data_IF_416561133265
#
_entry.id   IF_416561133265
#
_cell.length_a   1.000
_cell.length_b   1.000
_cell.length_c   1.000
_cell.angle_alpha   90.00
_cell.angle_beta   90.00
_cell.angle_gamma   90.00
#
_symmetry.space_group_name_H-M   'P 1'
#
loop_
_entity.id
_entity.type
_entity.pdbx_description
1 polymer ?
#
# COMPACT_ATOMS: atom_id res chain seq x y z
N UNK A 1 7.98 54.32 -5.84
CA UNK A 1 8.17 53.22 -5.86
C UNK A 1 7.56 52.20 -4.97
N UNK A 2 6.12 51.25 -5.85
CA UNK A 2 5.68 50.26 -5.39
C UNK A 2 6.57 49.41 -4.44
N UNK A 3 5.81 49.12 -3.58
CA UNK A 3 6.31 47.95 -2.86
C UNK A 3 5.58 46.52 -3.38
N UNK A 4 6.11 45.59 -4.05
CA UNK A 4 5.52 44.44 -4.30
C UNK A 4 5.92 43.40 -3.00
N UNK A 5 4.24 43.70 -2.57
CA UNK A 5 3.89 42.61 -1.55
C UNK A 5 3.93 40.96 -2.24
N UNK A 6 4.62 40.37 -1.00
CA UNK A 6 5.12 39.06 -1.51
C UNK A 6 4.00 38.34 -1.17
N UNK A 7 2.99 37.66 -2.33
CA UNK A 7 1.81 36.43 -2.27
C UNK A 7 2.54 35.33 -1.53
N UNK A 8 1.91 35.09 -0.59
CA UNK A 8 1.94 33.86 0.23
C UNK A 8 1.97 32.61 -0.62
N UNK A 9 2.44 31.74 -1.31
CA UNK A 9 2.16 30.58 -2.11
C UNK A 9 0.70 29.09 -1.56
N UNK A 10 -0.61 28.84 -2.34
CA UNK A 10 -0.99 28.70 -2.05
C UNK A 10 -0.38 27.13 -1.52
N UNK A 11 0.41 26.72 -1.54
CA UNK A 11 1.05 25.95 -0.93
C UNK A 11 1.19 25.88 0.67
N UNK A 12 1.72 27.60 0.92
CA UNK A 12 1.99 27.72 2.38
C UNK A 12 0.55 27.79 3.07
N UNK A 13 -0.27 28.50 2.25
CA UNK A 13 -1.55 29.01 2.52
C UNK A 13 -2.68 27.12 3.24
N UNK A 14 -2.10 26.22 2.71
CA UNK A 14 -2.88 24.82 2.86
C UNK A 14 -2.01 23.98 4.03
N UNK A 15 -0.92 24.29 4.11
CA UNK A 15 -0.21 23.19 5.45
C UNK A 15 -0.28 24.47 6.86
N UNK A 16 -0.82 25.35 6.37
CA UNK A 16 -0.95 26.34 7.97
C UNK A 16 -2.70 26.03 8.41
N UNK A 17 -3.37 24.88 8.07
CA UNK A 17 -4.82 24.88 8.19
C UNK A 17 -5.63 23.34 8.98
N UNK A 18 -4.49 22.54 8.99
CA UNK A 18 -4.15 21.34 9.31
C UNK A 18 -4.05 20.97 10.88
N UNK A 19 -4.16 21.29 12.05
CA UNK A 19 -3.64 21.56 13.34
C UNK A 19 -2.77 20.17 13.77
N UNK A 20 -1.61 19.85 13.71
CA UNK A 20 -1.01 18.99 13.31
C UNK A 20 -1.05 18.08 15.07
N UNK A 21 -2.00 18.62 15.48
CA UNK A 21 -2.70 16.93 16.64
C UNK A 21 -3.40 16.81 16.34
N UNK A 22 -4.30 17.28 14.99
CA UNK A 22 -4.95 16.19 14.16
C UNK A 22 -4.81 15.32 13.41
N UNK A 23 -3.85 15.66 12.96
CA UNK A 23 -2.74 14.97 11.87
C UNK A 23 -2.01 13.97 12.32
N UNK A 24 -1.62 14.49 14.01
CA UNK A 24 -0.92 13.20 14.94
C UNK A 24 -1.91 12.04 15.29
N UNK A 25 -3.18 13.06 15.40
CA UNK A 25 -4.36 11.83 16.20
C UNK A 25 -4.93 10.92 14.83
N UNK A 26 -5.03 11.62 13.52
CA UNK A 26 -5.54 10.36 12.76
C UNK A 26 -4.51 9.25 12.38
N UNK A 27 -3.39 9.74 12.18
CA UNK A 27 -1.68 8.48 12.22
C UNK A 27 -2.30 7.77 13.46
N UNK A 28 -2.52 8.10 14.31
CA UNK A 28 -2.10 7.20 15.81
C UNK A 28 -3.38 6.21 15.71
N UNK A 29 -4.93 6.75 15.09
CA UNK A 29 -6.06 6.48 14.70
C UNK A 29 -5.88 5.24 13.70
N UNK A 30 -4.81 5.68 12.72
CA UNK A 30 -4.77 4.24 11.44
C UNK A 30 -3.96 3.37 12.23
N UNK A 31 -3.02 3.98 12.90
CA UNK A 31 -2.10 2.90 13.69
C UNK A 31 -2.30 2.06 14.59
N UNK A 32 -3.52 2.47 15.27
CA UNK A 32 -3.72 1.45 16.36
C UNK A 32 -4.86 0.86 15.86
N UNK A 33 -5.40 1.14 14.44
CA UNK A 33 -6.50 0.46 14.00
C UNK A 33 -5.96 -1.17 13.34
N UNK A 34 -5.27 -1.79 14.33
CA UNK A 34 -4.84 -3.43 13.72
C UNK A 34 -5.62 -4.03 13.59
N UNK A 35 -6.45 -4.19 12.27
CA UNK A 35 -7.67 -4.90 11.67
C UNK A 35 -7.19 -6.58 11.60
N UNK A 36 -6.24 -6.87 11.48
CA UNK A 36 -5.21 -7.91 10.90
C UNK A 36 -4.22 -8.23 11.90
N UNK A 37 -4.05 -9.32 12.69
CA UNK A 37 -2.55 -9.48 13.19
C UNK A 37 -1.76 -10.56 12.07
N UNK A 38 -0.70 -10.02 11.99
CA UNK A 38 0.58 -10.70 11.15
C UNK A 38 1.26 -11.81 11.90
N UNK A 39 1.55 -12.81 11.60
CA UNK A 39 2.47 -13.81 12.23
C UNK A 39 3.37 -14.99 11.15
N UNK A 40 4.39 -15.10 11.26
CA UNK A 40 5.40 -16.07 10.48
C UNK A 40 5.25 -17.20 11.24
N UNK A 41 4.76 -18.97 10.18
CA UNK A 41 5.20 -19.88 10.46
C UNK A 41 5.80 -20.56 9.79
N UNK A 42 6.19 -21.58 10.00
CA UNK A 42 7.17 -22.80 9.26
C UNK A 42 6.61 -23.86 9.15
N UNK A 43 6.02 -24.17 7.63
CA UNK A 43 4.67 -25.05 7.15
C UNK A 43 5.74 -25.93 6.57
N UNK A 44 5.42 -27.38 6.54
CA UNK A 44 6.32 -28.26 5.41
C UNK A 44 7.66 -27.56 4.48
N UNK A 45 8.49 -27.33 5.55
CA UNK A 45 9.22 -26.33 5.11
C UNK A 45 9.31 -25.37 4.61
N UNK A 46 8.61 -24.86 4.26
CA UNK A 46 8.78 -23.08 3.64
C UNK A 46 7.84 -22.45 4.98
N UNK A 47 8.14 -21.07 4.69
CA UNK A 47 7.64 -19.78 5.59
C UNK A 47 6.43 -19.30 4.57
N UNK A 48 5.69 -19.33 6.03
CA UNK A 48 4.22 -19.09 5.57
C UNK A 48 3.86 -17.78 6.26
N UNK A 49 3.50 -16.80 5.65
CA UNK A 49 2.71 -15.91 6.14
C UNK A 49 1.35 -16.08 6.59
N UNK A 50 1.31 -15.29 8.06
CA UNK A 50 -0.43 -15.68 8.33
C UNK A 50 -1.28 -14.58 8.23
N UNK A 51 -1.90 -14.23 7.94
CA UNK A 51 -3.33 -12.88 8.36
C UNK A 51 -4.36 -13.35 8.73
N UNK A 52 -4.39 -13.07 10.10
CA UNK A 52 -6.31 -13.04 11.02
C UNK A 52 -6.47 -11.62 10.82
N UNK A 53 -7.54 -11.81 10.78
CA UNK A 53 -8.87 -10.76 10.99
C UNK A 53 -8.94 -11.29 12.58
N UNK A 54 -9.25 -9.58 13.47
CA UNK A 54 -9.98 -9.41 14.76
C UNK A 54 -11.21 -9.79 14.97
N UNK A 55 -11.29 -9.97 16.20
CA UNK A 55 -12.82 -9.82 16.61
C UNK A 55 -14.13 -8.79 16.13
N UNK A 56 -13.00 -7.74 16.10
CA UNK A 56 -13.89 -6.10 15.68
C UNK A 56 -13.49 -5.64 14.59
N UNK A 57 -12.60 -6.52 13.85
CA UNK A 57 -12.59 -5.81 12.26
C UNK A 57 -13.41 -5.26 11.31
N UNK A 58 -14.42 -6.06 11.47
CA UNK A 58 -15.66 -5.53 10.28
C UNK A 58 -15.96 -4.24 11.18
N UNK A 59 -16.74 -4.27 12.14
CA UNK A 59 -16.77 -2.54 12.61
C UNK A 59 -15.93 -1.55 12.47
N UNK A 60 -14.40 -2.23 13.00
CA UNK A 60 -13.61 -1.38 12.35
C UNK A 60 -13.35 -0.49 11.27
N UNK A 61 -13.41 -1.88 9.52
CA UNK A 61 -13.46 -1.85 8.69
C UNK A 61 -14.73 -0.63 7.83
N UNK A 62 -15.84 -1.19 8.85
CA UNK A 62 -16.92 -0.11 8.76
C UNK A 62 -16.93 1.38 8.57
N UNK A 63 -16.35 1.32 10.10
CA UNK A 63 -16.04 2.72 10.51
C UNK A 63 -14.82 3.55 9.81
N UNK A 64 -14.20 3.20 9.18
CA UNK A 64 -12.92 3.36 8.57
C UNK A 64 -13.49 3.69 7.07
N UNK A 65 -14.58 3.15 6.72
CA UNK A 65 -14.96 3.31 5.23
C UNK A 65 -16.03 4.54 5.12
N UNK A 66 -16.77 4.80 6.43
CA UNK A 66 -17.45 6.30 6.64
C UNK A 66 -16.79 6.82 6.46
N UNK A 67 -15.70 7.15 7.32
CA UNK A 67 -14.77 8.40 7.25
C UNK A 67 -13.88 8.30 6.25
N UNK A 68 -13.72 7.21 5.13
CA UNK A 68 -13.15 7.58 3.77
C UNK A 68 -14.26 8.44 3.13
N UNK A 69 -15.06 8.10 3.13
CA UNK A 69 -16.75 8.40 2.60
C UNK A 69 -16.70 9.88 2.49
N UNK A 70 -17.01 10.09 3.95
CA UNK A 70 -16.73 11.76 4.53
C UNK A 70 -15.89 12.70 4.18
N UNK A 71 -14.65 11.66 4.07
CA UNK A 71 -13.57 12.75 3.57
C UNK A 71 -12.92 12.72 2.19
N UNK A 72 -14.11 11.76 1.55
CA UNK A 72 -14.00 12.11 0.08
C UNK A 72 -12.37 11.37 -0.91
N UNK A 73 -11.88 10.59 0.11
CA UNK A 73 -10.85 9.55 0.02
C UNK A 73 -11.65 8.56 -0.47
N UNK A 74 -11.64 8.23 -1.78
CA UNK A 74 -11.68 6.81 -2.78
C UNK A 74 -11.13 6.00 -2.54
N UNK A 75 -10.80 5.14 -1.38
CA UNK A 75 -10.39 4.06 -0.92
C UNK A 75 -11.57 3.27 0.13
N UNK A 76 -11.44 1.65 0.54
CA UNK A 76 -12.51 1.19 1.49
C UNK A 76 -11.66 -0.05 1.73
N UNK A 77 -11.50 -0.25 3.05
CA UNK A 77 -11.49 -1.36 3.79
C UNK A 77 -12.32 -2.69 2.91
N UNK A 78 -12.42 -3.76 2.91
CA UNK A 78 -12.95 -5.01 3.07
C UNK A 78 -13.36 -4.99 3.72
N UNK A 79 -15.24 -4.68 4.74
CA UNK A 79 -15.41 -5.11 5.41
C UNK A 79 -15.69 -6.49 5.91
N UNK A 80 -16.50 -7.31 5.23
CA UNK A 80 -16.76 -8.33 5.55
C UNK A 80 -15.50 -9.45 5.18
N UNK A 81 -15.64 -10.63 6.23
CA UNK A 81 -14.41 -11.35 6.32
C UNK A 81 -14.17 -12.34 4.88
N UNK A 82 -15.30 -12.70 4.61
CA UNK A 82 -15.35 -13.40 3.28
C UNK A 82 -14.49 -12.79 1.71
N UNK A 83 -15.38 -11.37 1.76
CA UNK A 83 -14.96 -10.84 0.64
C UNK A 83 -13.30 -10.23 1.10
N UNK A 84 -12.75 -9.54 1.92
CA UNK A 84 -11.30 -9.84 2.19
C UNK A 84 -10.57 -11.13 1.70
N UNK A 85 -10.83 -12.18 2.76
CA UNK A 85 -9.81 -13.32 2.13
C UNK A 85 -10.07 -13.99 0.56
N UNK A 86 -11.25 -14.05 0.09
CA UNK A 86 -11.44 -13.88 -1.62
C UNK A 86 -10.15 -12.79 -2.18
N UNK A 87 -10.69 -11.70 -1.76
CA UNK A 87 -9.44 -10.62 -2.21
C UNK A 87 -8.52 -10.70 -2.10
N UNK A 88 -7.45 -11.25 -0.99
CA UNK A 88 -6.36 -10.85 -0.57
C UNK A 88 -5.94 -12.14 -1.52
N UNK A 89 -6.75 -13.35 -0.80
CA UNK A 89 -6.10 -14.84 -2.02
C UNK A 89 -5.86 -14.65 -3.63
N UNK A 90 -6.72 -13.76 -3.87
CA UNK A 90 -6.94 -13.53 -5.68
C UNK A 90 -6.18 -12.56 -6.04
N UNK A 91 -5.69 -11.51 -5.41
CA UNK A 91 -4.57 -10.51 -5.54
C UNK A 91 -2.97 -11.17 -5.64
N UNK A 92 -3.10 -11.81 -4.57
CA UNK A 92 -2.05 -12.45 -4.29
C UNK A 92 -1.23 -13.54 -5.14
N UNK A 93 -2.53 -14.30 -5.86
CA UNK A 93 -1.89 -15.54 -6.93
C UNK A 93 -2.57 -14.48 -8.00
N UNK A 94 -2.89 -14.14 -8.51
CA UNK A 94 -3.01 -13.01 -9.63
C UNK A 94 -1.41 -12.36 -9.83
N UNK A 95 -0.82 -11.80 -8.58
CA UNK A 95 0.77 -11.20 -9.01
C UNK A 95 1.72 -11.97 -8.63
N UNK A 96 1.25 -13.43 -8.11
CA UNK A 96 2.68 -14.11 -7.13
C UNK A 96 2.46 -15.78 -7.66
N UNK A 97 1.34 -15.86 -8.18
CA UNK A 97 0.23 -17.44 -8.35
C UNK A 97 1.10 -18.57 -9.27
N UNK A 98 2.40 -17.62 -10.10
CA UNK A 98 3.46 -18.88 -10.69
C UNK A 98 4.29 -19.42 -10.06
N UNK A 99 4.89 -18.93 -8.69
CA UNK A 99 5.71 -19.61 -7.98
C UNK A 99 5.60 -19.80 -6.54
N UNK A 100 4.20 -19.09 -5.71
CA UNK A 100 4.38 -18.76 -4.65
C UNK A 100 2.68 -18.73 -4.48
N UNK A 101 2.44 -19.54 -3.35
CA UNK A 101 0.65 -19.94 -3.38
C UNK A 101 -0.05 -19.40 -2.45
N UNK A 102 -1.20 -18.74 -2.40
CA UNK A 102 -2.43 -18.08 -1.23
C UNK A 102 -3.42 -18.94 -0.95
N UNK A 103 -3.98 -19.26 0.07
CA UNK A 103 -5.03 -19.86 0.46
C UNK A 103 -5.94 -19.44 1.31
N UNK A 104 -7.22 -19.29 1.94
CA UNK A 104 -7.90 -19.58 2.81
C UNK A 104 -7.58 -20.38 3.89
N UNK A 105 -7.86 -20.19 5.23
CA UNK A 105 -7.56 -21.41 6.43
C UNK A 105 -8.60 -21.00 7.84
N UNK A 106 -9.19 -21.89 7.50
CA UNK A 106 -10.47 -21.35 8.86
C UNK A 106 -11.01 -20.19 8.49
N UNK A 107 -12.12 -19.56 8.92
CA UNK A 107 -13.15 -18.06 9.16
C UNK A 107 -12.61 -17.35 9.05
N UNK A 108 -11.48 -17.37 9.42
CA UNK A 108 -11.25 -15.65 9.53
C UNK A 108 -9.41 -15.42 9.52
N UNK A 109 -8.73 -16.09 8.42
CA UNK A 109 -7.63 -16.34 8.12
C UNK A 109 -7.18 -16.36 6.82
N UNK A 110 -6.12 -15.64 6.32
CA UNK A 110 -5.56 -16.16 4.67
C UNK A 110 -4.19 -16.38 5.10
N UNK A 111 -3.42 -17.43 4.45
CA UNK A 111 -2.36 -17.77 4.37
C UNK A 111 -1.70 -17.65 3.21
N UNK A 112 -0.33 -17.24 3.00
CA UNK A 112 0.33 -17.55 1.86
C UNK A 112 2.18 -17.53 1.83
N UNK A 113 2.98 -18.15 0.88
CA UNK A 113 3.92 -18.29 0.68
C UNK A 113 4.60 -16.98 1.15
N UNK A 114 5.46 -16.97 2.00
CA UNK A 114 6.14 -15.95 2.20
C UNK A 114 7.60 -15.42 1.11
N UNK A 115 7.01 -14.23 0.24
CA UNK A 115 7.92 -13.75 -0.38
C UNK A 115 9.29 -14.07 -0.07
N UNK A 116 10.37 -14.20 -1.02
CA UNK A 116 11.81 -13.67 -0.13
C UNK A 116 12.55 -12.19 -0.39
N UNK A 117 13.41 -11.93 0.23
CA UNK A 117 13.32 -10.12 0.23
C UNK A 117 12.46 -9.48 1.56
N UNK A 118 13.13 -8.25 1.30
CA UNK A 118 12.47 -7.25 2.70
C UNK A 118 11.55 -6.39 1.88
N UNK A 119 11.13 -5.67 2.57
CA UNK A 119 10.58 -4.48 2.09
C UNK A 119 11.73 -3.18 1.61
N UNK A 120 10.54 -2.49 0.86
CA UNK A 120 11.20 -1.41 0.78
C UNK A 120 11.38 -0.27 1.85
N UNK A 121 10.79 -0.30 2.63
CA UNK A 121 10.66 0.48 3.65
C UNK A 121 11.91 -0.25 4.51
N UNK A 122 11.46 -1.39 4.53
CA UNK A 122 13.25 -2.25 5.54
C UNK A 122 14.72 -1.53 4.97
N UNK A 123 14.57 -1.39 3.60
CA UNK A 123 15.76 -0.83 2.99
C UNK A 123 15.44 0.41 2.89
N UNK A 124 14.91 1.50 3.32
CA UNK A 124 15.04 3.11 3.33
C UNK A 124 15.15 3.15 4.49
N UNK A 125 14.53 2.23 5.99
CA UNK A 125 15.34 2.86 7.19
C UNK A 125 16.28 2.17 7.13
N UNK A 126 17.17 1.03 6.77
CA UNK A 126 18.27 0.96 6.68
C UNK A 126 19.34 2.04 5.61
N UNK A 127 18.75 2.82 4.89
CA UNK A 127 19.47 3.61 4.13
C UNK A 127 20.48 2.74 3.25
N UNK A 128 19.66 1.52 2.78
CA UNK A 128 20.11 0.77 1.71
C UNK A 128 19.33 1.07 0.59
N UNK A 129 17.96 1.93 0.55
CA UNK A 129 17.12 1.66 -0.54
C UNK A 129 18.14 2.27 -1.92
N UNK A 130 18.23 1.44 -3.36
CA UNK A 130 18.86 1.89 -4.34
C UNK A 130 18.17 2.31 -5.09
N UNK A 131 19.02 2.83 -6.35
CA UNK A 131 17.80 3.11 -7.70
C UNK A 131 17.18 1.62 -8.40
N UNK A 132 17.78 0.78 -8.19
CA UNK A 132 17.39 -0.29 -9.26
C UNK A 132 16.74 -1.53 -8.15
N UNK A 133 16.60 -1.00 -6.94
CA UNK A 133 15.46 -1.46 -6.31
C UNK A 133 14.30 -0.55 -6.52
N UNK A 134 14.18 0.54 -6.56
CA UNK A 134 12.92 1.57 -7.01
C UNK A 134 12.55 1.77 -8.56
N UNK A 135 13.42 1.17 -9.38
CA UNK A 135 12.95 0.77 -10.95
C UNK A 135 12.39 -0.40 -10.78
N UNK A 136 12.73 -1.67 -9.55
CA UNK A 136 12.11 -3.02 -9.89
C UNK A 136 11.05 -2.72 -9.30
N UNK A 137 10.43 -2.00 -8.63
CA UNK A 137 9.42 -1.36 -7.58
C UNK A 137 8.34 -0.83 -8.67
N UNK A 138 8.65 0.05 -9.59
CA UNK A 138 7.97 0.94 -11.06
C UNK A 138 7.66 -0.42 -12.14
N UNK A 139 8.64 -1.32 -12.34
CA UNK A 139 8.39 -2.50 -13.49
C UNK A 139 7.59 -3.39 -12.66
N UNK A 140 7.33 -3.64 -11.73
CA UNK A 140 6.24 -4.03 -10.65
C UNK A 140 4.82 -3.46 -10.70
N UNK A 141 4.57 -2.61 -10.19
CA UNK A 141 3.28 -1.75 -10.61
C UNK A 141 3.01 -1.64 -12.63
N UNK A 142 3.99 -0.97 -13.14
CA UNK A 142 3.77 -1.20 -14.04
C UNK A 142 3.05 -2.48 -14.66
N UNK A 143 3.40 -3.73 -14.10
CA UNK A 143 2.68 -5.15 -14.66
C UNK A 143 1.79 -5.62 -14.49
N UNK A 144 2.05 -5.00 -12.90
CA UNK A 144 0.08 -5.07 -12.03
C UNK A 144 -0.96 -3.98 -12.55
N UNK A 145 -0.73 -3.26 -12.96
CA UNK A 145 -1.55 -2.03 -13.60
C UNK A 145 -2.09 -2.58 -15.03
N UNK A 146 -1.43 -3.78 -15.56
CA UNK A 146 -1.77 -4.44 -16.90
C UNK A 146 -2.57 -5.68 -16.93
N UNK A 147 -2.55 -6.17 -15.72
CA UNK A 147 -3.69 -7.26 -15.30
C UNK A 147 -4.59 -6.41 -14.92
N UNK A 148 -5.92 -7.37 -15.46
CA UNK A 148 -7.47 -7.67 -15.14
C UNK A 148 -7.72 -8.00 -13.77
N UNK A 149 -8.60 -7.15 -13.23
CA UNK A 149 -9.04 -7.75 -11.90
C UNK A 149 -10.80 -7.75 -11.92
N UNK A 150 -11.13 -8.85 -11.86
CA UNK A 150 -12.74 -8.92 -11.84
C UNK A 150 -13.43 -8.37 -11.19
N UNK A 151 -13.35 -7.51 -9.57
CA UNK A 151 -13.62 -6.34 -8.64
C UNK A 151 -13.78 -5.20 -9.66
N UNK A 152 -12.55 -4.87 -10.28
CA UNK A 152 -12.65 -3.59 -11.46
C UNK A 152 -13.41 -3.41 -12.27
N UNK A 153 -13.47 -5.51 -12.95
CA UNK A 153 -13.88 -5.40 -14.50
C UNK A 153 -12.67 -4.72 -15.35
N UNK A 154 -12.18 -4.59 -14.96
CA UNK A 154 -10.82 -3.69 -15.95
C UNK A 154 -9.24 -4.16 -15.20
N UNK A 155 -8.30 -2.98 -15.46
CA UNK A 155 -7.16 -2.74 -14.90
C UNK A 155 -7.16 -2.56 -13.32
N UNK A 156 -6.10 -3.25 -12.67
CA UNK A 156 -5.79 -4.10 -11.20
C UNK A 156 -5.14 -2.45 -10.77
N UNK A 157 -5.25 -2.15 -9.41
CA UNK A 157 -4.99 -1.12 -8.62
C UNK A 157 -4.66 -1.27 -6.95
N UNK A 158 -3.69 -1.18 -6.35
CA UNK A 158 -3.78 -1.67 -4.72
C UNK A 158 -4.95 -1.04 -4.24
N UNK A 159 -4.28 0.37 -4.03
CA UNK A 159 -5.42 0.87 -3.13
C UNK A 159 -4.53 1.10 -1.93
N UNK A 160 -3.55 0.31 -1.25
CA UNK A 160 -2.08 1.18 -0.69
C UNK A 160 -0.79 0.88 -0.90
N UNK A 161 -0.30 1.49 -1.96
CA UNK A 161 0.71 1.21 -2.68
C UNK A 161 2.15 1.77 -1.78
N UNK A 162 2.32 1.64 -0.76
CA UNK A 162 3.33 2.15 0.11
C UNK A 162 4.39 1.07 -0.01
N UNK A 163 5.46 1.98 0.48
CA UNK A 163 6.83 1.21 0.11
C UNK A 163 7.20 0.12 1.44
N UNK A 164 5.99 -0.46 2.36
CA UNK A 164 5.83 -1.22 3.08
C UNK A 164 5.33 -2.61 2.38
N UNK A 165 4.23 -2.18 1.31
CA UNK A 165 3.68 -3.35 0.07
C UNK A 165 4.81 -3.49 -0.75
N UNK A 166 6.11 -3.25 -0.91
CA UNK A 166 6.77 -3.87 -1.98
C UNK A 166 7.78 -4.22 -1.22
N UNK A 167 8.12 -5.83 -1.76
CA UNK A 167 9.27 -6.90 -1.38
C UNK A 167 10.14 -6.85 -2.03
N UNK A 168 11.11 -6.65 -2.11
CA UNK A 168 12.09 -6.58 -3.00
C UNK A 168 13.27 -7.63 -2.71
N UNK A 169 13.63 -8.79 -3.58
CA UNK A 169 14.39 -10.12 -3.62
C UNK A 169 16.05 -9.53 -4.33
N UNK A 170 16.92 -9.49 -3.22
CA UNK A 170 18.18 -9.31 -3.92
C UNK A 170 18.55 -10.17 -4.81
N UNK A 171 18.36 -11.18 -4.58
CA UNK A 171 18.86 -12.33 -4.92
C UNK A 171 18.46 -12.27 -6.22
N UNK A 172 17.36 -12.10 -6.66
CA UNK A 172 17.12 -12.07 -8.08
C UNK A 172 16.90 -10.62 -8.64
N UNK A 173 16.79 -9.55 -8.10
CA UNK A 173 16.47 -8.30 -8.42
C UNK A 173 15.23 -7.92 -9.00
N UNK A 174 13.94 -8.88 -8.11
CA UNK A 174 12.87 -8.65 -8.14
C UNK A 174 12.24 -7.54 -7.10
N UNK A 175 11.04 -6.79 -7.61
CA UNK A 175 9.81 -6.52 -6.66
C UNK A 175 8.48 -7.32 -6.97
N UNK A 176 8.10 -7.36 -5.57
CA UNK A 176 6.27 -8.05 -5.35
C UNK A 176 5.86 -7.41 -4.92
N UNK A 177 4.41 -7.27 -5.03
CA UNK A 177 3.26 -6.61 -4.26
C UNK A 177 2.82 -7.25 -3.04
N UNK A 178 2.48 -6.93 -2.29
CA UNK A 178 1.68 -7.74 -0.89
C UNK A 178 0.65 -6.38 -0.17
N UNK A 179 -0.09 -7.51 0.80
CA UNK A 179 -1.26 -6.34 1.32
C UNK A 179 -2.65 -5.97 0.57
N UNK A 180 -3.51 -6.71 0.03
CA UNK A 180 -4.09 -5.84 -0.28
C UNK A 180 -5.49 -6.20 0.02
N UNK A 181 -5.38 -5.37 1.37
CA UNK A 181 -6.91 -5.20 2.70
C UNK A 181 -7.32 -4.15 2.26
N UNK A 182 -6.52 -2.84 1.46
CA UNK A 182 -7.13 -1.60 1.12
C UNK A 182 -7.71 -1.39 -0.41
N UNK A 183 -8.84 -1.27 -0.51
CA UNK A 183 -8.74 -1.55 -2.18
C UNK A 183 -9.51 0.12 -2.48
N UNK A 184 -9.25 0.11 -3.93
CA UNK A 184 -9.86 1.54 -4.36
C UNK A 184 -11.35 1.28 -4.44
N UNK A 185 -12.40 2.56 -4.57
CA UNK A 185 -13.37 2.65 -5.13
C UNK A 185 -13.67 2.47 -6.34
N UNK A 186 -14.60 1.69 -6.64
CA UNK A 186 -14.90 1.03 -8.32
C UNK A 186 -15.10 1.68 -9.16
N UNK A 187 -15.95 3.16 -8.76
CA UNK A 187 -16.02 4.03 -9.56
C UNK A 187 -15.13 5.09 -10.03
N UNK A 188 -13.76 5.04 -9.20
CA UNK A 188 -12.56 5.62 -10.28
C UNK A 188 -12.56 5.32 -11.40
N UNK A 189 -11.98 5.83 -12.38
CA UNK A 189 -11.42 5.50 -13.42
C UNK A 189 -10.24 4.58 -13.52
N UNK A 190 -9.59 3.67 -13.81
CA UNK A 190 -8.58 3.07 -13.58
C UNK A 190 -7.50 3.87 -13.76
N UNK A 191 -6.92 4.65 -14.77
CA UNK A 191 -5.96 5.85 -14.44
C UNK A 191 -6.13 6.38 -13.34
N UNK A 192 -6.95 7.09 -12.19
CA UNK A 192 -6.83 7.40 -11.56
C UNK A 192 -6.58 6.49 -10.14
N UNK A 193 -7.31 5.05 -10.60
CA UNK A 193 -6.42 4.42 -9.57
C UNK A 193 -4.98 4.18 -9.31
N UNK A 194 -4.38 4.40 -10.76
CA UNK A 194 -3.05 3.53 -10.84
C UNK A 194 -2.20 5.01 -10.55
N UNK A 195 -2.61 6.33 -10.55
CA UNK A 195 -1.74 7.47 -10.47
C UNK A 195 -1.75 7.66 -8.81
N UNK A 196 -2.89 7.35 -8.41
CA UNK A 196 -3.11 7.16 -6.60
C UNK A 196 -1.89 6.23 -6.21
N UNK A 197 -2.29 5.00 -6.97
CA UNK A 197 -0.86 4.14 -6.45
C UNK A 197 0.41 4.58 -6.22
N UNK A 198 0.89 4.99 -7.64
CA UNK A 198 2.33 5.60 -7.84
C UNK A 198 2.14 6.85 -6.76
N UNK A 199 1.35 7.62 -6.67
CA UNK A 199 1.32 8.66 -5.78
C UNK A 199 1.48 8.51 -4.25
N UNK A 200 0.97 7.19 -4.09
CA UNK A 200 1.38 6.97 -2.61
C UNK A 200 2.56 6.30 -2.06
N UNK A 201 3.09 5.74 -3.53
CA UNK A 201 4.28 4.79 -3.14
C UNK A 201 5.59 6.32 -3.00
N UNK A 202 5.73 7.40 -4.40
CA UNK A 202 6.24 8.38 -4.02
C UNK A 202 6.17 9.15 -2.92
N UNK A 203 5.25 9.47 -2.10
CA UNK A 203 5.04 10.20 -1.16
C UNK A 203 5.75 9.57 -0.01
N UNK A 204 5.79 8.07 -0.03
CA UNK A 204 6.36 7.50 1.39
C UNK A 204 8.22 7.86 1.24
N UNK A 205 8.57 7.81 -0.46
CA UNK A 205 10.01 8.16 -0.49
C UNK A 205 10.50 9.62 -0.35
N UNK A 206 9.61 10.04 -0.11
CA UNK A 206 9.85 11.82 0.33
C UNK A 206 9.61 12.30 2.18
N UNK A 207 8.35 11.02 2.45
CA UNK A 207 8.36 10.84 4.45
C UNK A 207 8.72 10.71 4.63
N UNK A 208 9.72 9.56 4.70
CA UNK A 208 10.76 8.97 5.19
C UNK A 208 12.22 9.26 5.70
N UNK A 209 12.54 9.72 4.44
CA UNK A 209 14.01 10.20 4.43
C UNK A 209 14.60 11.51 3.67
N UNK A 210 14.76 12.86 4.04
CA UNK A 210 15.12 13.55 3.85
C UNK A 210 17.05 12.85 3.02
N UNK A 211 16.87 12.19 2.25
CA UNK A 211 17.72 11.41 1.45
C UNK A 211 17.64 12.79 -0.22
N UNK A 212 18.61 13.11 -0.12
CA UNK A 212 19.34 14.49 -1.20
C UNK A 212 18.91 14.18 -2.20
N UNK A 213 18.94 12.19 -2.56
CA UNK A 213 18.41 11.45 -3.66
C UNK A 213 16.96 11.33 -3.74
N UNK A 214 16.05 12.00 -3.22
CA UNK A 214 14.67 11.63 -3.23
C UNK A 214 14.35 11.49 -4.61
N UNK A 215 14.49 12.41 -4.97
CA UNK A 215 14.20 13.14 -6.32
C UNK A 215 14.81 12.17 -7.84
N UNK A 216 15.91 11.85 -7.65
CA UNK A 216 16.39 10.75 -8.36
C UNK A 216 15.74 9.30 -8.42
N UNK A 217 15.19 9.35 -7.20
CA UNK A 217 14.98 8.10 -6.80
C UNK A 217 14.00 7.73 -7.22
N UNK A 218 12.57 9.20 -7.44
CA UNK A 218 11.39 9.09 -7.73
C UNK A 218 10.86 9.01 -9.17
N UNK A 219 12.51 9.79 -9.84
CA UNK A 219 12.15 9.71 -11.23
C UNK A 219 12.76 8.43 -12.10
N UNK A 220 13.14 7.38 -10.95
CA UNK A 220 13.79 6.57 -11.09
C UNK A 220 12.49 5.73 -11.77
N UNK A 221 11.38 5.85 -10.39
CA UNK A 221 10.43 4.96 -10.37
C UNK A 221 9.19 5.00 -12.09
N UNK A 222 9.09 5.85 -12.03
CA UNK A 222 8.51 6.43 -13.12
C UNK A 222 8.62 5.99 -14.65
#
# INVERSE_FOLDING_TARGET
MPTREKGTSLAEQLTNHIPQALSNAAARFVDSLKINSVSEKVRHRRRVVIKRRNGYSEQLAELSNLYFRMAGIPIRFWAKVEDWRRWEVECFKMLNGDRFRAWASGDKTVCADKLPGKSLWEHLEQRRLSREMVEAAGHEFRRAHQLRSHEFRGPWSHGDAGANNVIYDEKTGRARLIDFEIVHDKSLPARSRQADDLLVFLLDLIAVAPNPQWLTLALSFL
#
